data_IF_072192072894
#
_entry.id   IF_072192072894
#
_cell.length_a   1.000
_cell.length_b   1.000
_cell.length_c   1.000
_cell.angle_alpha   90.00
_cell.angle_beta   90.00
_cell.angle_gamma   90.00
#
_symmetry.space_group_name_H-M   'P 1'
#
loop_
_entity.id
_entity.type
_entity.pdbx_description
1 polymer ?
#
# COMPACT_ATOMS: atom_id res chain seq x y z
N UNK A 1 13.87 22.50 14.78
CA UNK A 1 13.21 21.79 13.71
C UNK A 1 12.13 21.26 13.39
N UNK A 2 11.68 22.56 12.45
CA UNK A 2 10.11 22.15 12.09
C UNK A 2 10.32 21.32 11.43
N UNK A 3 9.57 20.29 11.88
CA UNK A 3 9.31 18.56 11.46
C UNK A 3 7.77 19.40 10.59
N UNK A 4 7.36 19.44 9.53
CA UNK A 4 6.38 19.92 8.60
C UNK A 4 5.63 19.07 8.88
N UNK A 5 4.59 18.74 9.92
CA UNK A 5 3.91 17.72 10.29
C UNK A 5 2.57 17.19 9.02
N UNK A 6 3.60 16.23 8.67
CA UNK A 6 2.77 15.95 6.87
C UNK A 6 2.20 14.80 7.82
N UNK A 7 0.77 14.88 7.27
CA UNK A 7 -0.08 13.95 7.96
C UNK A 7 0.15 12.51 7.56
N UNK A 8 0.24 11.58 8.66
CA UNK A 8 -0.37 10.24 8.26
C UNK A 8 -0.57 9.52 7.28
N UNK A 9 -1.59 9.88 6.61
CA UNK A 9 -2.57 9.38 5.64
C UNK A 9 -1.89 9.81 4.56
N UNK A 10 -1.40 11.10 4.14
CA UNK A 10 -0.35 11.61 2.67
C UNK A 10 0.77 10.68 2.76
N UNK A 11 1.17 10.09 3.59
CA UNK A 11 2.42 8.81 3.20
C UNK A 11 2.24 7.48 2.89
N UNK A 12 0.45 7.25 3.69
CA UNK A 12 -0.12 5.76 3.65
C UNK A 12 -0.45 5.99 1.99
N UNK A 13 -1.34 7.23 1.49
CA UNK A 13 -1.66 7.32 0.17
C UNK A 13 -0.69 6.80 -0.83
N UNK A 14 1.11 7.43 -0.58
CA UNK A 14 1.49 8.18 -1.27
C UNK A 14 2.32 6.41 -1.82
N UNK A 15 2.86 5.74 -0.50
CA UNK A 15 3.09 4.23 -0.65
C UNK A 15 2.38 3.31 -0.95
N UNK A 16 1.24 3.05 -0.63
CA UNK A 16 0.08 2.17 -1.42
C UNK A 16 0.05 2.73 -2.97
N UNK A 17 0.19 3.78 -3.13
CA UNK A 17 0.46 4.39 -5.05
C UNK A 17 1.78 3.67 -5.37
N UNK A 18 2.70 3.98 -4.77
CA UNK A 18 4.00 3.46 -5.61
C UNK A 18 4.11 2.22 -5.55
N UNK A 19 3.61 1.36 -4.40
CA UNK A 19 3.09 -0.22 -4.33
C UNK A 19 2.52 -0.81 -6.02
N UNK A 20 1.22 0.01 -5.76
CA UNK A 20 0.16 -0.37 -7.47
C UNK A 20 1.26 -0.02 -8.19
N UNK A 21 1.76 1.27 -8.58
CA UNK A 21 2.60 1.59 -10.08
C UNK A 21 3.63 0.66 -9.23
N UNK A 22 4.63 0.34 -8.80
CA UNK A 22 5.44 -0.80 -9.16
C UNK A 22 4.92 -1.94 -9.45
N UNK A 23 3.76 -2.54 -8.90
CA UNK A 23 3.71 -3.88 -9.24
C UNK A 23 3.01 -3.61 -10.81
N UNK A 24 2.12 -2.32 -11.45
CA UNK A 24 2.12 -1.95 -12.90
C UNK A 24 3.48 -2.43 -13.89
N UNK A 25 4.60 -1.53 -13.14
CA UNK A 25 5.91 -1.64 -13.73
C UNK A 25 6.92 -3.28 -14.24
N UNK A 26 6.11 -3.93 -13.64
CA UNK A 26 7.33 -5.13 -13.28
C UNK A 26 6.82 -5.66 -14.15
N UNK A 27 5.59 -6.30 -14.73
CA UNK A 27 5.30 -6.71 -15.93
C UNK A 27 5.89 -6.24 -17.20
N UNK A 28 5.44 -4.81 -17.61
CA UNK A 28 6.38 -4.20 -18.29
C UNK A 28 7.84 -4.02 -18.75
N UNK A 29 8.16 -3.92 -17.88
CA UNK A 29 9.88 -3.70 -17.24
C UNK A 29 10.45 -5.33 -18.07
N UNK A 30 9.96 -6.49 -17.54
CA UNK A 30 10.35 -7.42 -17.35
C UNK A 30 10.16 -8.03 -19.00
N UNK A 31 8.74 -8.01 -19.47
CA UNK A 31 8.55 -8.12 -20.76
C UNK A 31 9.63 -8.01 -22.25
N UNK A 32 9.87 -6.39 -21.70
CA UNK A 32 11.33 -5.89 -22.54
C UNK A 32 12.19 -6.40 -22.31
N UNK A 33 12.76 -6.91 -21.08
CA UNK A 33 14.05 -7.36 -20.50
C UNK A 33 13.96 -8.91 -20.52
N UNK A 34 13.03 -9.60 -21.18
CA UNK A 34 13.32 -11.31 -21.41
C UNK A 34 14.42 -11.92 -21.73
N UNK A 35 15.46 -11.32 -21.97
CA UNK A 35 17.25 -11.73 -22.55
C UNK A 35 17.60 -12.01 -21.24
N UNK A 36 17.45 -10.98 -20.22
CA UNK A 36 18.10 -11.60 -18.66
C UNK A 36 17.49 -12.13 -18.25
N UNK A 37 17.67 -13.60 -17.76
CA UNK A 37 16.75 -14.47 -17.64
C UNK A 37 16.54 -14.30 -16.05
N UNK A 38 16.84 -13.23 -15.19
CA UNK A 38 17.10 -12.98 -13.68
C UNK A 38 15.90 -11.89 -13.25
N UNK A 39 15.25 -11.57 -13.16
CA UNK A 39 14.61 -10.48 -12.04
C UNK A 39 15.82 -10.20 -10.89
N UNK A 40 16.31 -8.93 -11.03
CA UNK A 40 16.87 -8.32 -9.66
C UNK A 40 16.21 -8.69 -8.49
N UNK A 41 17.05 -9.19 -7.69
CA UNK A 41 16.12 -9.73 -6.23
C UNK A 41 16.31 -8.31 -5.59
N UNK A 42 16.51 -7.26 -5.81
CA UNK A 42 16.28 -5.70 -5.19
C UNK A 42 15.07 -5.44 -5.44
N UNK A 43 14.38 -5.98 -6.43
CA UNK A 43 13.04 -5.35 -7.81
C UNK A 43 11.89 -5.80 -6.43
N UNK A 44 11.94 -7.47 -5.71
CA UNK A 44 10.90 -7.69 -4.92
C UNK A 44 10.82 -7.03 -3.80
N UNK A 45 12.50 -7.02 -3.36
CA UNK A 45 12.52 -5.99 -1.62
C UNK A 45 11.62 -4.90 -1.83
N UNK A 46 11.37 -4.29 -3.17
CA UNK A 46 10.78 -2.91 -3.36
C UNK A 46 9.31 -3.31 -2.60
N UNK A 47 8.79 -4.58 -2.84
CA UNK A 47 7.15 -4.62 -2.65
C UNK A 47 7.62 -5.07 -0.95
N UNK A 48 8.08 -5.46 -0.40
CA UNK A 48 8.03 -5.52 1.11
C UNK A 48 8.40 -3.95 1.84
N UNK A 49 9.67 -3.38 1.30
CA UNK A 49 9.50 -1.98 1.71
C UNK A 49 8.01 -1.01 1.76
N UNK A 50 7.55 -1.13 0.49
CA UNK A 50 6.15 -0.24 0.44
C UNK A 50 4.82 -0.65 1.05
N UNK A 51 5.22 -2.17 1.39
CA UNK A 51 4.18 -2.63 2.29
C UNK A 51 4.42 -2.28 3.83
N UNK A 52 5.59 -2.42 4.55
CA UNK A 52 6.06 -1.67 5.40
C UNK A 52 5.87 -0.28 5.91
N UNK A 53 6.39 0.46 4.96
CA UNK A 53 5.49 1.67 5.14
C UNK A 53 3.94 1.82 5.19
N UNK A 54 3.57 1.36 4.25
CA UNK A 54 2.15 1.15 3.85
C UNK A 54 1.46 0.75 5.46
N UNK A 55 2.17 -0.23 6.19
CA UNK A 55 1.65 -0.56 7.81
C UNK A 55 1.98 0.32 8.91
N UNK A 56 2.90 1.11 8.49
CA UNK A 56 3.22 2.06 9.59
C UNK A 56 2.02 3.23 9.21
N UNK A 57 2.07 3.43 8.34
CA UNK A 57 0.91 4.99 7.74
C UNK A 57 -0.75 4.37 8.11
N UNK A 58 -0.93 3.21 7.71
CA UNK A 58 -2.30 2.53 8.57
C UNK A 58 -2.47 2.43 10.32
N UNK A 59 -1.32 1.91 10.36
CA UNK A 59 -1.38 2.02 12.05
C UNK A 59 -1.38 3.63 12.63
N UNK A 60 -1.20 4.58 12.01
CA UNK A 60 -0.83 5.87 12.38
C UNK A 60 -2.20 6.33 12.16
N UNK A 61 -2.70 6.57 11.40
CA UNK A 61 -4.08 6.40 10.52
C UNK A 61 -5.04 5.92 11.46
N UNK A 62 -5.08 4.67 12.21
CA UNK A 62 -6.06 4.30 12.71
C UNK A 62 -6.15 4.73 14.34
N UNK A 63 -4.78 5.44 14.64
CA UNK A 63 -4.74 6.11 16.05
C UNK A 63 -5.43 7.96 16.04
N UNK A 64 -5.50 8.37 14.93
CA UNK A 64 -5.98 9.89 14.88
C UNK A 64 -7.26 9.52 13.93
N UNK A 65 -7.79 8.48 13.38
CA UNK A 65 -9.13 8.44 12.84
C UNK A 65 -9.97 8.16 13.87
N UNK A 66 -11.71 8.88 13.57
CA UNK A 66 -12.79 8.62 14.69
C UNK A 66 -13.87 7.74 13.92
N UNK A 67 -13.41 7.04 13.31
CA UNK A 67 -14.34 6.03 12.76
C UNK A 67 -14.19 4.69 13.12
N UNK A 68 -14.36 3.96 13.66
CA UNK A 68 -14.17 2.55 13.98
C UNK A 68 -14.21 1.71 12.49
N UNK A 69 -15.22 1.85 11.40
CA UNK A 69 -15.44 1.45 10.35
C UNK A 69 -14.17 1.82 9.28
N UNK A 70 -13.65 2.69 9.60
CA UNK A 70 -12.64 2.86 8.37
C UNK A 70 -11.12 2.56 8.82
N UNK A 71 -11.29 2.14 10.21
CA UNK A 71 -10.14 1.33 10.58
C UNK A 71 -10.13 -0.03 10.53
N UNK A 72 -11.13 -0.37 10.58
CA UNK A 72 -11.16 -2.04 10.09
C UNK A 72 -11.22 -2.45 9.16
N UNK A 73 -11.67 -1.56 7.68
CA UNK A 73 -11.18 -1.42 6.15
C UNK A 73 -9.68 -1.50 6.11
N UNK A 74 -9.60 -0.06 6.88
CA UNK A 74 -8.33 -0.44 6.55
C UNK A 74 -7.11 -1.40 6.88
N UNK A 75 -6.98 -1.91 8.00
CA UNK A 75 -6.27 -3.33 8.33
C UNK A 75 -6.65 -4.44 7.54
N UNK A 76 -8.28 -4.36 7.05
CA UNK A 76 -8.35 -5.56 6.28
C UNK A 76 -7.76 -5.94 4.89
N UNK A 77 -7.94 -4.21 4.13
CA UNK A 77 -7.40 -3.97 2.48
C UNK A 77 -5.87 -4.40 2.96
N UNK A 78 -5.17 -3.56 3.85
CA UNK A 78 -3.62 -4.05 4.21
C UNK A 78 -3.30 -5.42 4.40
N UNK A 79 -4.15 -5.96 5.42
CA UNK A 79 -3.73 -7.33 5.23
C UNK A 79 -3.91 -8.40 3.89
N UNK A 80 -4.72 -8.07 2.88
CA UNK A 80 -5.18 -8.83 1.70
C UNK A 80 -4.37 -8.18 1.15
N UNK A 81 -4.00 -6.97 0.99
CA UNK A 81 -2.90 -6.41 0.00
C UNK A 81 -1.27 -7.72 0.53
N UNK A 82 -1.14 -7.32 1.59
CA UNK A 82 0.16 -8.18 2.17
C UNK A 82 0.23 -9.88 1.76
N UNK A 83 -0.73 -10.46 1.93
CA UNK A 83 -1.38 -12.14 1.11
C UNK A 83 -1.24 -12.11 0.13
N UNK A 84 -1.80 -10.89 -1.45
CA UNK A 84 -1.84 -11.55 -2.15
C UNK A 84 0.02 -11.41 -2.73
N UNK A 85 0.38 -10.46 -2.11
CA UNK A 85 2.33 -10.04 -2.33
C UNK A 85 2.71 -11.11 -2.24
N UNK A 86 2.60 -11.93 -0.65
CA UNK A 86 3.66 -12.62 -0.30
C UNK A 86 3.26 -14.30 -1.01
N UNK A 87 1.53 -14.44 -1.40
CA UNK A 87 1.66 -15.31 -2.31
C UNK A 87 1.76 -15.79 -3.30
N UNK A 88 2.39 -14.14 -4.42
CA UNK A 88 3.04 -14.57 -5.13
C UNK A 88 4.61 -14.49 -5.16
N UNK A 89 5.20 -13.90 -4.33
CA UNK A 89 6.90 -13.43 -4.31
C UNK A 89 6.47 -15.45 -3.69
N UNK A 90 6.44 -16.16 -3.35
CA UNK A 90 6.36 -17.69 -2.96
C UNK A 90 5.69 -18.92 -3.95
N UNK A 91 5.10 -18.02 -5.35
CA UNK A 91 4.88 -18.29 -5.94
C UNK A 91 3.26 -19.99 -5.47
N UNK A 92 2.71 -19.43 -4.63
CA UNK A 92 2.08 -20.39 -3.44
C UNK A 92 0.63 -20.54 -4.31
N UNK A 93 -0.04 -19.06 -5.04
CA UNK A 93 -1.37 -18.75 -5.74
C UNK A 93 -1.09 -18.06 -7.13
N UNK A 94 -1.25 -18.68 -8.24
CA UNK A 94 -1.72 -17.83 -9.43
C UNK A 94 -3.16 -17.10 -9.40
N UNK A 95 -2.36 -15.88 -8.66
CA UNK A 95 -4.14 -14.83 -8.68
C UNK A 95 -3.68 -14.17 -10.00
N UNK A 96 -4.57 -13.36 -10.21
CA UNK A 96 -4.54 -12.35 -11.12
C UNK A 96 -3.95 -11.15 -10.47
N UNK A 97 -2.43 -10.65 -11.27
CA UNK A 97 -2.51 -9.28 -10.71
C UNK A 97 -3.39 -8.01 -10.49
N UNK A 98 -4.27 -8.15 -11.21
CA UNK A 98 -5.61 -6.99 -11.36
C UNK A 98 -5.82 -7.05 -9.85
N UNK A 99 -6.44 -7.83 -9.22
CA UNK A 99 -6.50 -7.94 -7.39
C UNK A 99 -6.03 -7.17 -7.13
N UNK A 100 -4.36 -7.13 -6.57
CA UNK A 100 -3.26 -6.53 -6.30
C UNK A 100 -3.51 -5.10 -6.27
N UNK A 101 -4.23 -4.62 -8.04
CA UNK A 101 -4.53 -3.43 -8.05
C UNK A 101 -5.51 -2.69 -7.81
N UNK A 102 -6.44 -3.08 -7.94
CA UNK A 102 -7.54 -2.98 -7.05
C UNK A 102 -7.84 -2.77 -5.50
N UNK A 103 -7.31 -3.77 -4.83
CA UNK A 103 -6.91 -3.60 -3.39
C UNK A 103 -5.87 -2.50 -3.18
N UNK A 104 -4.74 -2.18 -3.73
CA UNK A 104 -4.03 -1.16 -3.40
C UNK A 104 -4.45 0.22 -3.39
N UNK A 105 -4.96 0.27 -4.53
CA UNK A 105 -6.27 1.59 -4.90
C UNK A 105 -6.84 2.04 -3.66
N UNK A 106 -8.16 0.72 -3.71
CA UNK A 106 -8.80 0.93 -2.54
C UNK A 106 -8.14 1.28 -1.71
N UNK A 107 -7.01 0.67 -1.30
CA UNK A 107 -6.07 1.52 0.46
C UNK A 107 -5.52 2.24 0.39
N UNK A 108 -5.42 3.29 -0.74
CA UNK A 108 -4.89 4.17 -0.92
C UNK A 108 -6.25 5.25 -0.95
N UNK A 109 -7.05 4.85 -1.74
CA UNK A 109 -8.71 5.77 -1.40
C UNK A 109 -9.11 5.75 -0.47
N UNK A 110 -8.61 4.73 0.88
CA UNK A 110 -9.15 4.63 1.84
C UNK A 110 -8.37 5.74 2.96
N UNK A 111 -7.57 6.10 2.59
CA UNK A 111 -6.24 7.07 3.25
C UNK A 111 -6.53 8.66 2.78
N UNK A 112 -6.85 8.74 1.64
CA UNK A 112 -7.57 9.53 1.63
C UNK A 112 -8.74 10.19 1.74
N UNK A 113 -9.77 9.43 1.60
CA UNK A 113 -11.32 9.32 2.24
C UNK A 113 -10.97 9.48 3.97
N UNK A 114 -10.27 9.04 4.79
CA UNK A 114 -9.91 9.35 6.01
C UNK A 114 -9.44 10.30 6.03
N UNK A 115 -8.82 11.17 5.46
CA UNK A 115 -7.85 12.26 5.67
C UNK A 115 -9.19 13.37 5.29
N UNK A 116 -9.68 13.07 4.50
CA UNK A 116 -10.77 14.78 4.29
C UNK A 116 -12.38 14.07 5.13
N UNK A 117 -13.05 13.09 6.11
CA UNK A 117 -13.91 12.96 6.46
C UNK A 117 -14.17 12.42 7.96
N UNK A 118 -12.91 11.53 8.52
CA UNK A 118 -12.92 11.31 9.66
C UNK A 118 -11.37 11.67 10.26
N UNK A 119 -10.80 12.83 10.13
CA UNK A 119 -9.70 13.03 11.22
C UNK A 119 -10.55 13.80 12.63
N UNK A 120 -10.07 13.38 13.47
CA UNK A 120 -10.67 13.90 15.07
C UNK A 120 -10.63 15.59 14.80
N UNK A 121 -10.98 16.23 14.22
CA UNK A 121 -11.11 17.90 14.99
C UNK A 121 -11.15 17.84 16.71
N UNK A 122 -9.24 18.26 16.54
CA UNK A 122 -9.50 18.87 17.89
C UNK A 122 -9.79 19.84 18.54
N UNK A 123 -11.29 20.05 18.45
CA UNK A 123 -11.81 21.32 19.02
C UNK A 123 -11.18 21.40 20.44
N UNK A 124 -10.17 22.10 20.59
CA UNK A 124 -10.09 23.31 21.43
C UNK A 124 -9.78 24.50 21.23
#
# INVERSE_FOLDING_TARGET
MKIQSIHPDNYGATFSTLCVLHCFATPLLFITQSHLLVVPGWWSALNYLFLSLSFIAVYKTTQDSSSLLVKILLYILWGFLSFLLISEEFELLHLPEFITYIVGLSLAALHIYNKKYCQCDNVE
#
